data_IF_737271910688
#
_entry.id   IF_737271910688
#
_cell.length_a   1.000
_cell.length_b   1.000
_cell.length_c   1.000
_cell.angle_alpha   90.00
_cell.angle_beta   90.00
_cell.angle_gamma   90.00
#
_symmetry.space_group_name_H-M   'P 1'
#
loop_
_entity.id
_entity.type
_entity.pdbx_description
1 polymer ?
#
# COMPACT_ATOMS: atom_id res chain seq x y z
N UNK A 1 6.43 16.79 -61.76
CA UNK A 1 7.95 17.19 -61.45
C UNK A 1 8.03 17.94 -60.19
N UNK A 2 8.16 17.67 -58.82
CA UNK A 2 7.38 16.86 -58.00
C UNK A 2 6.81 17.13 -56.84
N UNK A 3 5.62 16.50 -56.14
CA UNK A 3 5.28 16.88 -54.53
C UNK A 3 5.13 17.56 -53.58
N UNK A 4 4.05 17.95 -52.39
CA UNK A 4 3.46 16.72 -52.17
C UNK A 4 3.00 17.15 -50.87
N UNK A 5 0.96 17.42 -50.59
CA UNK A 5 0.50 16.29 -49.60
C UNK A 5 1.18 16.22 -48.45
N UNK A 6 0.43 16.86 -47.66
CA UNK A 6 0.28 16.11 -45.90
C UNK A 6 0.38 17.19 -44.67
N UNK A 7 -0.28 17.92 -44.67
CA UNK A 7 -0.12 18.94 -43.18
C UNK A 7 -0.86 17.81 -41.77
N UNK A 8 -0.14 17.14 -41.32
CA UNK A 8 -0.85 15.80 -40.22
C UNK A 8 -0.73 16.99 -38.70
N UNK A 9 -2.29 17.48 -38.51
CA UNK A 9 -2.36 18.41 -37.41
C UNK A 9 -2.68 17.10 -36.23
N UNK A 10 -1.93 16.88 -35.07
CA UNK A 10 -1.40 16.34 -34.58
C UNK A 10 -2.93 16.63 -33.26
N UNK A 11 -3.86 16.53 -33.52
CA UNK A 11 -4.80 15.68 -32.24
C UNK A 11 -4.36 15.58 -31.06
N UNK A 12 -3.68 17.06 -30.36
CA UNK A 12 -3.34 16.97 -28.41
C UNK A 12 -4.77 16.96 -27.91
N UNK A 13 -5.42 15.72 -27.90
CA UNK A 13 -5.88 15.00 -27.02
C UNK A 13 -4.83 15.10 -25.55
N UNK A 14 -4.73 16.51 -24.73
CA UNK A 14 -4.24 16.89 -23.68
C UNK A 14 -4.99 15.33 -22.96
N UNK A 15 -4.70 14.47 -22.23
CA UNK A 15 -5.73 13.98 -21.31
C UNK A 15 -4.97 15.01 -20.40
N UNK A 16 -6.35 16.02 -19.66
CA UNK A 16 -6.30 16.16 -18.27
C UNK A 16 -5.89 15.07 -17.46
N UNK A 17 -4.46 15.34 -17.07
CA UNK A 17 -4.45 14.68 -15.63
C UNK A 17 -5.14 15.20 -14.96
N UNK A 18 -6.53 14.75 -14.78
CA UNK A 18 -7.01 14.20 -13.39
C UNK A 18 -6.16 14.83 -12.24
N UNK A 19 -6.07 15.81 -11.72
CA UNK A 19 -5.80 16.76 -10.74
C UNK A 19 -5.80 15.25 -9.83
N UNK A 20 -4.25 14.65 -9.47
CA UNK A 20 -3.84 13.80 -8.34
C UNK A 20 -4.21 14.21 -7.38
N UNK A 21 -5.55 14.01 -6.90
CA UNK A 21 -6.20 14.22 -5.19
C UNK A 21 -4.41 13.29 -4.63
N UNK A 22 -4.10 14.64 -3.44
CA UNK A 22 -2.92 13.92 -2.46
C UNK A 22 -3.44 12.60 -2.12
N UNK A 23 -3.43 11.12 -2.72
CA UNK A 23 -4.08 9.86 -2.63
C UNK A 23 -2.60 9.56 -1.78
N UNK A 24 -2.47 9.48 -0.31
CA UNK A 24 -1.71 8.62 0.15
C UNK A 24 -0.93 7.41 -0.21
N UNK A 25 0.51 7.64 -0.06
CA UNK A 25 1.11 6.14 -1.03
C UNK A 25 0.26 4.84 -1.30
N UNK A 26 0.84 4.04 -2.07
CA UNK A 26 0.61 2.56 -1.95
C UNK A 26 0.86 2.00 -0.74
N UNK A 27 1.68 2.39 -0.09
CA UNK A 27 2.05 2.12 1.81
C UNK A 27 1.14 2.85 2.41
N UNK A 28 0.38 3.84 1.97
CA UNK A 28 -0.90 4.00 3.39
C UNK A 28 -1.97 3.30 3.02
N UNK A 29 -1.77 3.36 1.90
CA UNK A 29 -3.42 2.14 2.05
C UNK A 29 -3.23 1.02 2.34
N UNK A 30 -2.57 0.05 1.75
CA UNK A 30 -1.45 -0.98 2.78
C UNK A 30 -1.97 -1.36 3.95
N UNK A 31 -1.29 0.17 4.82
CA UNK A 31 -1.33 0.36 6.27
C UNK A 31 -2.99 0.52 6.95
N UNK A 32 -3.81 1.34 6.17
CA UNK A 32 -5.18 1.67 6.26
C UNK A 32 -5.89 0.38 6.11
N UNK A 33 -5.72 -0.42 5.12
CA UNK A 33 -6.54 -1.50 4.73
C UNK A 33 -6.32 -2.51 5.71
N UNK A 34 -4.83 -2.82 6.31
CA UNK A 34 -4.03 -3.37 7.76
C UNK A 34 -4.79 -3.61 8.72
N UNK A 35 -5.06 -2.69 9.36
CA UNK A 35 -5.45 -1.85 9.95
C UNK A 35 -7.14 -2.28 10.16
N UNK A 36 -7.96 -1.80 9.36
CA UNK A 36 -9.20 -2.08 9.32
C UNK A 36 -9.39 -3.55 9.37
N UNK A 37 -8.75 -4.43 8.89
CA UNK A 37 -8.84 -6.17 8.82
C UNK A 37 -8.55 -6.93 9.81
N UNK A 38 -7.70 -6.23 10.77
CA UNK A 38 -7.36 -6.60 12.11
C UNK A 38 -8.45 -5.89 13.08
N UNK A 39 -8.73 -4.39 13.44
CA UNK A 39 -10.14 -3.83 13.81
C UNK A 39 -11.53 -5.08 13.42
N UNK A 40 -11.32 -5.34 12.09
CA UNK A 40 -12.67 -6.24 12.18
C UNK A 40 -12.46 -7.71 12.57
N UNK A 41 -11.66 -8.17 12.87
CA UNK A 41 -11.22 -9.35 13.26
C UNK A 41 -12.16 -9.96 14.46
N UNK A 42 -13.32 -10.94 14.67
CA UNK A 42 -13.88 -11.34 15.69
C UNK A 42 -13.07 -12.18 15.72
N UNK A 43 -12.68 -12.82 16.76
CA UNK A 43 -11.45 -14.10 17.50
C UNK A 43 -11.83 -15.33 17.61
N UNK A 44 -13.25 -15.41 17.05
CA UNK A 44 -13.22 -16.94 17.46
C UNK A 44 -12.64 -17.77 16.16
N UNK A 45 -12.29 -17.79 15.66
CA UNK A 45 -11.60 -18.73 14.68
C UNK A 45 -9.82 -18.95 14.66
N UNK A 46 -9.29 -19.54 14.96
CA UNK A 46 -7.31 -19.74 14.93
C UNK A 46 -7.17 -20.23 13.61
N UNK A 47 -7.98 -21.03 12.72
CA UNK A 47 -7.31 -20.85 11.40
C UNK A 47 -7.64 -19.72 10.74
N UNK A 48 -8.84 -18.86 10.84
CA UNK A 48 -9.10 -18.20 9.96
C UNK A 48 -8.40 -16.61 10.49
N UNK A 49 -7.62 -16.70 11.39
CA UNK A 49 -6.77 -15.94 12.22
C UNK A 49 -5.44 -16.05 11.57
N UNK A 50 -5.12 -17.23 11.60
CA UNK A 50 -3.67 -17.25 10.94
C UNK A 50 -3.79 -17.09 9.01
N UNK A 51 -5.14 -17.43 8.81
CA UNK A 51 -4.63 -16.95 7.26
C UNK A 51 -5.10 -15.71 6.57
N UNK A 52 -5.83 -15.20 7.59
CA UNK A 52 -5.91 -13.76 7.58
C UNK A 52 -4.17 -12.98 7.89
N UNK A 53 -3.59 -13.39 9.08
CA UNK A 53 -1.97 -12.78 9.34
C UNK A 53 -1.11 -12.61 8.19
N UNK A 54 -1.37 -14.26 7.70
CA UNK A 54 -0.45 -14.79 6.40
C UNK A 54 -0.65 -13.99 5.15
N UNK A 55 -2.32 -13.33 4.88
CA UNK A 55 -2.31 -12.64 3.80
C UNK A 55 -1.85 -11.10 4.02
N UNK A 56 -2.01 -10.72 4.93
CA UNK A 56 -2.18 -9.13 5.39
C UNK A 56 -0.32 -8.99 5.38
N UNK A 57 0.25 -10.03 6.12
CA UNK A 57 1.91 -10.13 6.05
C UNK A 57 2.13 -9.88 4.49
N UNK A 58 1.36 -10.45 3.69
CA UNK A 58 2.06 -10.68 2.19
C UNK A 58 1.87 -9.54 1.03
N UNK A 59 0.80 -8.98 1.50
CA UNK A 59 0.37 -8.10 0.84
C UNK A 59 1.08 -6.59 1.89
N UNK A 60 1.67 -6.46 2.75
CA UNK A 60 2.70 -5.83 3.45
C UNK A 60 3.56 -5.94 2.72
N UNK A 61 4.51 -6.83 2.43
CA UNK A 61 5.48 -7.23 2.11
C UNK A 61 6.20 -7.06 0.82
N UNK A 62 4.79 -7.37 -0.32
CA UNK A 62 4.77 -7.01 -1.66
C UNK A 62 5.32 -5.46 -1.40
N UNK A 63 3.98 -4.79 -1.09
CA UNK A 63 4.11 -3.28 -0.98
C UNK A 63 5.19 -2.36 -0.29
N UNK A 64 5.64 -2.64 0.61
CA UNK A 64 6.67 -2.74 1.32
C UNK A 64 8.30 -2.79 0.21
N UNK A 65 8.76 -4.16 -0.50
CA UNK A 65 9.13 -4.24 -1.89
C UNK A 65 9.18 -3.03 -3.12
N UNK A 66 8.07 -3.11 -3.40
CA UNK A 66 7.89 -2.05 -3.91
C UNK A 66 7.90 -0.40 -3.86
N UNK A 67 8.04 -0.17 -2.79
CA UNK A 67 8.42 1.02 -2.19
C UNK A 67 9.85 1.03 -1.38
N UNK A 68 10.53 -0.04 -2.11
CA UNK A 68 12.48 0.23 -1.32
C UNK A 68 13.07 1.31 -1.62
N UNK A 69 12.35 2.34 -2.47
CA UNK A 69 13.12 3.46 -3.36
C UNK A 69 12.09 4.99 -3.16
N UNK A 70 11.39 4.64 -2.10
CA UNK A 70 10.37 6.20 -1.77
C UNK A 70 10.42 6.89 -0.19
N UNK A 71 10.83 8.00 -0.20
CA UNK A 71 10.91 9.23 0.34
C UNK A 71 10.33 9.02 1.92
N UNK A 72 9.31 7.31 2.28
CA UNK A 72 9.12 7.50 3.50
C UNK A 72 9.65 6.54 4.51
N UNK A 73 11.09 6.92 4.45
CA UNK A 73 12.14 5.90 4.98
C UNK A 73 11.76 5.58 6.71
N UNK A 74 10.94 6.42 7.23
CA UNK A 74 10.41 6.13 8.75
C UNK A 74 9.16 5.57 8.92
N UNK A 75 8.49 4.86 8.36
CA UNK A 75 7.51 4.20 8.11
C UNK A 75 7.47 2.77 7.24
N UNK A 76 8.65 2.66 6.99
CA UNK A 76 9.31 1.15 6.61
C UNK A 76 9.75 0.37 7.67
N UNK A 77 10.20 0.36 8.96
CA UNK A 77 10.49 0.15 10.05
C UNK A 77 9.04 -0.51 10.64
N UNK A 78 8.57 0.09 10.79
CA UNK A 78 7.23 0.20 11.59
C UNK A 78 6.41 -0.98 10.78
N UNK A 79 6.10 -0.84 9.51
CA UNK A 79 5.77 -2.12 8.76
C UNK A 79 6.68 -3.21 8.82
N UNK A 80 7.89 -2.94 8.41
CA UNK A 80 9.04 -4.22 8.74
C UNK A 80 8.18 -4.94 10.12
N UNK A 81 8.31 -4.29 11.32
CA UNK A 81 8.20 -4.93 12.39
C UNK A 81 6.54 -5.54 12.82
N UNK A 82 5.54 -4.83 11.92
CA UNK A 82 4.31 -5.39 11.83
C UNK A 82 4.18 -6.79 11.44
N UNK A 83 4.84 -7.05 10.01
CA UNK A 83 5.20 -8.04 9.27
C UNK A 83 5.80 -9.67 10.13
N UNK A 84 6.61 -9.28 10.97
CA UNK A 84 7.23 -10.27 11.99
C UNK A 84 6.02 -10.52 13.28
N UNK A 85 5.15 -9.04 13.79
CA UNK A 85 3.91 -9.59 14.56
C UNK A 85 3.09 -10.66 13.96
N UNK A 86 2.84 -10.08 12.32
CA UNK A 86 2.08 -11.03 11.99
C UNK A 86 2.22 -12.30 11.62
N UNK A 87 3.60 -12.58 11.39
CA UNK A 87 4.03 -13.78 11.16
C UNK A 87 4.04 -14.82 12.32
N UNK A 88 4.03 -14.08 13.79
CA UNK A 88 4.02 -14.69 14.95
C UNK A 88 2.72 -15.11 15.41
N UNK A 89 1.73 -14.57 14.81
CA UNK A 89 0.48 -14.84 15.01
C UNK A 89 -0.26 -13.61 16.10
N UNK A 90 0.83 -12.46 16.21
CA UNK A 90 0.54 -11.70 17.22
C UNK A 90 0.13 -10.61 16.45
N UNK A 91 -1.79 -10.79 16.47
CA UNK A 91 -2.37 -9.67 15.91
C UNK A 91 -2.42 -8.25 16.65
N UNK A 92 -2.28 -8.36 18.05
CA UNK A 92 -2.53 -7.12 18.74
C UNK A 92 -1.18 -6.24 18.44
N UNK A 93 -0.14 -6.71 18.41
CA UNK A 93 1.28 -6.38 18.09
C UNK A 93 1.74 -5.90 16.77
N UNK A 94 0.94 -6.62 15.97
CA UNK A 94 1.07 -5.95 14.80
C UNK A 94 -0.07 -5.01 14.18
N UNK A 95 -0.92 -4.74 15.07
CA UNK A 95 -1.84 -3.54 14.92
C UNK A 95 -1.44 -2.03 15.32
N UNK A 96 -0.58 -2.50 16.46
CA UNK A 96 0.30 -1.44 17.08
C UNK A 96 1.38 -0.89 16.47
N UNK A 97 2.00 -1.54 15.98
CA UNK A 97 3.13 -1.37 14.90
C UNK A 97 2.48 -1.11 13.77
N UNK A 98 1.17 -1.21 13.34
CA UNK A 98 0.85 -0.62 11.92
C UNK A 98 0.06 1.17 12.44
N UNK A 99 -0.45 1.19 13.03
CA UNK A 99 -1.03 2.35 14.17
C UNK A 99 0.52 3.30 13.92
N UNK A 100 1.41 2.84 14.35
CA UNK A 100 2.82 4.02 14.34
C UNK A 100 3.37 3.80 12.61
N UNK A 101 2.90 3.23 12.13
CA UNK A 101 3.44 3.19 10.57
C UNK A 101 2.46 4.17 10.07
N UNK A 102 1.01 3.78 10.64
CA UNK A 102 0.08 4.90 9.64
C UNK A 102 0.05 6.22 10.18
N UNK A 103 0.78 6.66 11.33
CA UNK A 103 1.05 7.92 11.84
C UNK A 103 2.62 8.37 11.18
N UNK A 104 3.67 7.88 10.56
CA UNK A 104 4.82 8.50 9.75
C UNK A 104 4.03 8.63 8.39
N UNK A 105 3.07 8.10 8.15
CA UNK A 105 2.73 8.08 6.83
C UNK A 105 1.79 9.78 6.30
N UNK A 106 1.52 9.89 7.60
CA UNK A 106 0.53 11.59 7.56
C UNK A 106 1.47 12.77 7.10
#
# INVERSE_FOLDING_TARGET
>A
MPTSLATPTPLSTSPSRGRARPTRGPLARAVVTALRRLDEADHRDARQRWNRSRRLESMLRTVLADHAGAEHGDAVPAVTIACSYLAAGDDEEAYAALLVAHDKLR
#
